data_IF_135037349750
#
_entry.id   IF_135037349750
#
_cell.length_a   1.000
_cell.length_b   1.000
_cell.length_c   1.000
_cell.angle_alpha   90.00
_cell.angle_beta   90.00
_cell.angle_gamma   90.00
#
_symmetry.space_group_name_H-M   'P 1'
#
loop_
_entity.id
_entity.type
_entity.pdbx_description
1 polymer ?
#
# COMPACT_ATOMS: atom_id res chain seq x y z
N UNK A 1 3.95 12.36 49.87
CA UNK A 1 4.73 12.99 49.04
C UNK A 1 5.42 12.25 48.32
N UNK A 2 5.43 12.10 46.97
CA UNK A 2 6.64 10.81 46.47
C UNK A 2 6.55 11.59 45.09
N UNK A 3 7.59 12.76 44.86
CA UNK A 3 7.94 12.82 43.31
C UNK A 3 8.45 12.16 42.52
N UNK A 4 7.49 12.10 41.44
CA UNK A 4 7.50 11.54 40.16
C UNK A 4 8.92 12.41 38.78
N UNK A 5 10.02 11.99 39.38
CA UNK A 5 11.12 12.60 38.12
C UNK A 5 10.82 12.41 37.01
N UNK A 6 10.03 13.44 36.09
CA UNK A 6 9.98 13.36 34.87
C UNK A 6 11.40 12.57 34.42
N UNK A 7 11.46 11.60 33.60
CA UNK A 7 12.59 11.28 32.62
C UNK A 7 12.62 12.27 31.43
N UNK A 8 13.85 13.20 31.31
CA UNK A 8 13.70 13.80 30.01
C UNK A 8 14.13 13.05 29.33
N UNK A 9 13.68 13.34 27.80
CA UNK A 9 13.72 12.74 26.63
C UNK A 9 15.48 12.33 26.36
N UNK A 10 16.02 11.88 26.10
CA UNK A 10 17.39 11.69 26.02
C UNK A 10 17.64 11.93 24.67
N UNK A 11 19.13 12.91 24.21
CA UNK A 11 19.03 13.39 22.70
C UNK A 11 19.40 11.76 22.02
N UNK A 12 19.53 11.45 21.13
CA UNK A 12 19.87 10.25 20.47
C UNK A 12 21.26 9.86 19.78
N UNK A 13 21.43 11.32 19.75
CA UNK A 13 22.67 11.58 18.90
C UNK A 13 23.98 12.55 19.58
N UNK A 14 24.97 11.61 19.83
CA UNK A 14 26.34 11.90 20.11
C UNK A 14 26.92 12.89 19.41
N UNK A 15 26.80 14.10 19.68
CA UNK A 15 28.03 15.38 18.45
C UNK A 15 29.01 14.75 17.73
N UNK A 16 29.64 13.72 18.21
CA UNK A 16 31.04 13.72 18.07
C UNK A 16 31.30 12.09 17.07
N UNK A 17 30.32 12.14 16.09
CA UNK A 17 29.93 10.91 15.38
C UNK A 17 30.51 11.84 14.32
N UNK A 18 31.61 11.34 13.35
CA UNK A 18 32.39 12.00 12.71
C UNK A 18 31.44 11.76 11.07
N UNK A 19 31.92 12.24 10.01
CA UNK A 19 31.35 11.84 8.36
C UNK A 19 31.45 10.39 8.19
N UNK A 20 30.11 9.95 7.98
CA UNK A 20 30.22 8.30 7.53
C UNK A 20 30.47 7.92 5.81
N UNK A 21 30.79 9.53 5.31
CA UNK A 21 30.03 9.68 4.01
C UNK A 21 30.87 8.74 2.76
N UNK A 22 32.32 8.05 3.28
CA UNK A 22 33.07 7.27 2.55
C UNK A 22 33.72 6.14 2.75
N UNK A 23 34.21 5.98 4.07
CA UNK A 23 34.49 4.63 5.28
C UNK A 23 33.53 3.88 5.29
N UNK A 24 31.99 4.14 5.32
CA UNK A 24 31.42 3.23 5.37
C UNK A 24 30.82 2.44 3.85
N UNK A 25 30.55 3.38 3.17
CA UNK A 25 30.09 2.56 2.00
C UNK A 25 31.23 1.57 0.88
N UNK A 26 32.14 2.28 1.02
CA UNK A 26 33.59 1.35 0.73
C UNK A 26 33.46 0.06 1.85
N UNK A 27 33.18 0.40 2.91
CA UNK A 27 33.25 -1.28 3.28
C UNK A 27 31.83 -1.90 3.01
N UNK A 28 30.70 -1.47 3.11
CA UNK A 28 29.60 -1.91 2.55
C UNK A 28 29.80 -2.71 1.23
N UNK A 29 29.88 -2.17 0.30
CA UNK A 29 30.72 -2.42 -1.43
C UNK A 29 31.53 -3.57 -1.08
N UNK A 30 32.73 -3.57 -0.59
CA UNK A 30 33.67 -4.62 -0.43
C UNK A 30 32.84 -5.93 0.50
N UNK A 31 31.84 -5.60 1.47
CA UNK A 31 31.18 -7.04 1.72
C UNK A 31 30.34 -7.64 0.37
N UNK A 32 29.82 -6.62 -0.29
CA UNK A 32 28.73 -7.22 -0.86
C UNK A 32 29.92 -8.08 -2.28
N UNK A 33 30.71 -7.04 -2.37
CA UNK A 33 31.89 -8.07 -3.69
C UNK A 33 32.37 -9.68 -2.66
N UNK A 34 32.41 -9.38 -1.71
CA UNK A 34 33.30 -10.97 -0.90
C UNK A 34 32.16 -11.42 -1.17
N UNK A 35 30.66 -11.36 -0.37
CA UNK A 35 29.72 -12.47 -0.11
C UNK A 35 28.81 -12.82 -1.79
N UNK A 36 28.87 -11.99 -2.73
CA UNK A 36 27.79 -11.93 -3.76
C UNK A 36 28.85 -11.85 -5.68
N UNK A 37 30.10 -11.83 -5.22
CA UNK A 37 31.15 -11.66 -6.47
C UNK A 37 30.42 -10.11 -6.88
N UNK A 38 31.34 -9.57 -7.32
CA UNK A 38 31.46 -8.14 -8.27
C UNK A 38 30.32 -7.40 -8.83
N UNK A 39 29.89 -8.28 -9.76
CA UNK A 39 28.68 -7.99 -10.66
C UNK A 39 27.42 -7.34 -9.83
N UNK A 40 27.37 -8.23 -8.76
CA UNK A 40 26.28 -7.95 -7.65
C UNK A 40 26.77 -6.78 -6.68
N UNK A 41 27.56 -6.31 -6.59
CA UNK A 41 28.16 -5.33 -5.26
C UNK A 41 27.87 -4.46 -5.95
N UNK A 42 28.98 -3.61 -7.51
CA UNK A 42 28.30 -3.18 -8.49
C UNK A 42 26.35 -2.73 -8.40
N UNK A 43 26.20 -3.86 -8.81
CA UNK A 43 24.87 -3.89 -9.12
C UNK A 43 23.49 -3.17 -7.89
N UNK A 44 24.28 -3.41 -6.48
CA UNK A 44 23.78 -2.91 -5.12
C UNK A 44 24.01 -1.41 -5.06
N UNK A 45 25.43 -0.73 -5.30
CA UNK A 45 25.22 0.39 -5.22
C UNK A 45 24.46 1.23 -6.67
N UNK A 46 24.31 0.53 -7.48
CA UNK A 46 23.58 1.35 -8.55
C UNK A 46 22.03 1.24 -8.26
N UNK A 47 21.67 0.46 -7.32
CA UNK A 47 20.54 0.07 -6.88
C UNK A 47 20.27 1.37 -5.77
N UNK A 48 21.62 1.17 -4.79
CA UNK A 48 21.24 2.84 -3.44
C UNK A 48 21.00 3.89 -4.54
N UNK A 49 21.89 4.01 -5.24
CA UNK A 49 21.69 5.36 -6.58
C UNK A 49 19.96 5.77 -6.73
N UNK A 50 19.31 4.69 -7.34
CA UNK A 50 18.03 4.62 -7.88
C UNK A 50 17.10 5.01 -6.61
N UNK A 51 17.46 4.16 -5.55
CA UNK A 51 16.34 4.31 -4.28
C UNK A 51 16.71 6.08 -3.90
N UNK A 52 17.96 6.44 -3.73
CA UNK A 52 17.89 7.88 -3.41
C UNK A 52 17.66 8.89 -4.26
N UNK A 53 17.88 8.41 -5.24
CA UNK A 53 17.12 9.73 -5.90
C UNK A 53 15.30 9.35 -5.98
N UNK A 54 14.90 8.63 -5.63
CA UNK A 54 13.38 8.23 -5.38
C UNK A 54 12.95 8.98 -3.89
N UNK A 55 13.94 8.64 -2.66
CA UNK A 55 13.80 9.10 -1.86
C UNK A 55 14.09 11.30 -2.09
N UNK A 56 14.73 11.33 -2.91
CA UNK A 56 15.23 13.16 -2.78
C UNK A 56 13.60 13.68 -3.21
N UNK A 57 12.57 12.79 -4.33
CA UNK A 57 11.96 13.01 -5.31
C UNK A 57 10.82 13.49 -4.13
N UNK A 58 10.79 12.09 -3.00
CA UNK A 58 9.52 12.07 -1.97
C UNK A 58 9.56 13.30 -1.16
N UNK A 59 11.17 13.70 -0.65
CA UNK A 59 11.19 14.74 0.44
C UNK A 59 12.25 15.67 0.00
N UNK A 60 11.36 16.54 -1.11
CA UNK A 60 12.41 17.80 -1.07
C UNK A 60 12.81 19.05 -0.74
N UNK A 61 12.32 18.72 0.74
CA UNK A 61 12.92 19.97 1.49
C UNK A 61 13.30 19.28 2.43
N UNK A 62 14.02 17.73 2.94
CA UNK A 62 14.89 17.60 3.89
C UNK A 62 15.83 18.13 4.00
N UNK A 63 16.38 18.24 5.37
CA UNK A 63 17.44 19.04 5.93
C UNK A 63 18.37 18.31 5.90
N UNK A 64 19.68 18.45 6.03
CA UNK A 64 20.72 17.86 5.62
C UNK A 64 21.13 16.83 7.32
N UNK A 65 20.71 17.00 8.45
CA UNK A 65 20.30 16.02 9.40
C UNK A 65 19.16 15.06 8.95
N UNK A 66 18.65 15.60 8.80
CA UNK A 66 17.60 14.37 8.26
C UNK A 66 17.63 13.34 7.14
N UNK A 67 18.48 13.77 6.78
CA UNK A 67 18.88 13.15 5.34
C UNK A 67 19.98 12.34 5.61
N UNK A 68 21.20 12.82 6.28
CA UNK A 68 21.95 11.72 7.29
C UNK A 68 22.16 11.14 7.85
N UNK A 69 20.09 11.01 8.17
CA UNK A 69 20.07 10.03 9.58
C UNK A 69 19.02 8.86 8.60
N UNK A 70 18.39 9.15 7.72
CA UNK A 70 17.80 8.21 6.77
C UNK A 70 18.98 7.61 5.82
N UNK A 71 19.72 8.16 5.73
CA UNK A 71 21.31 7.18 5.39
C UNK A 71 21.39 6.54 5.47
N UNK A 72 21.98 6.95 6.49
CA UNK A 72 22.36 5.76 8.26
C UNK A 72 21.78 4.80 8.15
N UNK A 73 20.15 4.71 8.66
CA UNK A 73 19.46 3.75 8.42
C UNK A 73 19.51 2.86 7.62
N UNK A 74 19.34 3.53 6.21
CA UNK A 74 19.61 2.76 4.99
C UNK A 74 20.47 1.93 5.17
N UNK A 75 21.86 2.55 5.63
CA UNK A 75 23.07 1.54 5.03
C UNK A 75 23.31 0.30 5.90
N UNK A 76 22.72 0.65 7.42
CA UNK A 76 22.30 -0.26 8.50
C UNK A 76 21.38 -1.41 8.11
N UNK A 77 20.44 -1.52 7.26
CA UNK A 77 19.29 -1.73 6.68
C UNK A 77 19.95 -3.12 5.46
N UNK A 78 20.47 -2.10 4.74
CA UNK A 78 21.28 -2.65 3.35
C UNK A 78 22.32 -4.08 3.88
N UNK A 79 23.21 -3.63 4.85
CA UNK A 79 24.32 -4.56 5.61
C UNK A 79 23.63 -5.85 6.02
N UNK A 80 22.16 -5.75 6.96
CA UNK A 80 21.88 -6.47 7.54
C UNK A 80 21.50 -7.53 6.95
N UNK A 81 20.39 -7.02 5.44
CA UNK A 81 19.40 -7.83 4.63
C UNK A 81 20.47 -8.71 3.83
N UNK A 82 21.24 -8.04 3.34
CA UNK A 82 22.62 -8.86 2.59
C UNK A 82 22.79 -10.03 3.15
N UNK A 83 23.39 -9.78 4.59
CA UNK A 83 24.23 -10.95 5.50
C UNK A 83 22.77 -11.82 5.57
N UNK A 84 22.09 -11.19 5.68
CA UNK A 84 20.67 -12.23 6.30
C UNK A 84 20.02 -13.38 5.28
N UNK A 85 20.48 -12.57 4.18
CA UNK A 85 20.02 -13.64 2.58
C UNK A 85 20.78 -14.23 2.10
N UNK A 86 22.24 -14.08 2.51
CA UNK A 86 23.57 -14.90 2.23
C UNK A 86 23.53 -15.72 3.38
N UNK A 87 23.56 -15.56 4.50
CA UNK A 87 23.95 -16.67 5.36
C UNK A 87 23.16 -16.91 6.94
N UNK A 88 21.57 -16.47 6.01
CA UNK A 88 20.85 -16.88 6.87
C UNK A 88 20.38 -15.60 8.37
N UNK A 89 19.91 -15.20 8.24
CA UNK A 89 18.81 -14.41 9.25
C UNK A 89 19.26 -15.18 10.82
N UNK A 90 19.41 -16.29 11.61
CA UNK A 90 19.54 -16.75 12.68
C UNK A 90 21.11 -16.50 13.04
N UNK A 91 21.92 -16.92 11.93
CA UNK A 91 23.15 -16.65 11.90
C UNK A 91 24.10 -15.57 11.77
N UNK A 92 23.46 -14.22 11.49
CA UNK A 92 24.06 -12.93 11.74
C UNK A 92 23.68 -11.78 13.03
N UNK A 93 24.31 -11.76 13.85
CA UNK A 93 24.20 -10.43 14.77
C UNK A 93 24.06 -9.05 14.73
N UNK A 94 23.41 -8.22 15.51
CA UNK A 94 23.63 -7.58 15.32
C UNK A 94 24.99 -6.60 15.65
N UNK A 95 26.43 -7.11 16.63
CA UNK A 95 27.20 -6.68 16.92
C UNK A 95 28.21 -6.99 15.44
N UNK A 96 27.94 -7.98 14.46
CA UNK A 96 28.76 -7.83 13.53
C UNK A 96 27.88 -6.91 12.01
N UNK A 97 26.59 -6.91 12.36
CA UNK A 97 26.12 -5.23 11.72
C UNK A 97 26.67 -4.26 12.00
N UNK A 98 26.84 -3.76 13.17
CA UNK A 98 27.38 -3.24 13.49
C UNK A 98 28.70 -2.46 12.97
N UNK A 99 29.58 -3.52 13.32
CA UNK A 99 30.85 -3.37 12.79
C UNK A 99 30.96 -2.93 11.58
N UNK A 100 30.44 -3.64 10.85
CA UNK A 100 30.56 -3.87 8.84
C UNK A 100 30.74 -2.23 9.24
N UNK A 101 28.98 -2.09 9.34
CA UNK A 101 28.39 -0.26 9.23
C UNK A 101 29.90 0.90 9.51
N UNK A 102 30.27 0.20 10.86
CA UNK A 102 31.55 1.13 11.94
C UNK A 102 30.23 2.20 12.39
N UNK A 103 29.47 1.50 13.16
CA UNK A 103 28.39 2.32 14.53
C UNK A 103 28.77 1.34 15.41
N UNK A 104 27.73 1.60 16.74
CA UNK A 104 27.87 0.97 17.68
C UNK A 104 26.53 0.05 17.81
N UNK A 105 26.17 -0.73 18.37
CA UNK A 105 24.86 -1.83 18.66
C UNK A 105 24.25 -0.59 18.92
N UNK A 106 24.35 0.16 20.03
CA UNK A 106 23.58 0.99 20.73
C UNK A 106 22.56 2.01 19.28
N UNK A 107 23.38 2.35 18.68
CA UNK A 107 23.20 3.11 17.01
C UNK A 107 22.38 2.21 16.55
N UNK A 108 22.91 0.82 15.95
CA UNK A 108 21.52 0.22 15.42
C UNK A 108 20.40 -0.01 16.41
N UNK A 109 20.06 -0.38 17.75
CA UNK A 109 19.28 -0.23 18.49
C UNK A 109 18.07 0.86 18.72
N UNK A 110 18.91 2.00 18.31
CA UNK A 110 18.13 3.54 18.37
C UNK A 110 17.46 3.74 17.08
N UNK A 111 17.96 2.48 15.78
CA UNK A 111 17.02 3.13 14.03
C UNK A 111 16.43 1.80 14.42
N UNK A 112 16.16 0.89 14.94
CA UNK A 112 15.96 -0.68 14.53
C UNK A 112 15.70 -1.18 15.70
N UNK A 113 14.90 -1.11 16.78
CA UNK A 113 14.52 -1.90 17.75
C UNK A 113 14.86 -3.08 18.25
N UNK A 114 14.72 -4.00 16.84
CA UNK A 114 14.47 -5.45 17.20
C UNK A 114 15.25 -5.89 16.19
N UNK A 115 15.97 -7.40 15.61
CA UNK A 115 16.51 -7.83 14.38
C UNK A 115 15.83 -8.31 13.46
N UNK A 116 14.27 -8.41 14.14
CA UNK A 116 13.06 -8.26 12.98
C UNK A 116 12.87 -7.03 11.92
N UNK A 117 13.34 -5.41 12.69
CA UNK A 117 13.19 -4.81 11.98
C UNK A 117 13.93 -4.14 11.07
N UNK A 118 14.99 -4.59 10.93
CA UNK A 118 16.13 -4.41 10.32
C UNK A 118 15.69 -5.29 8.75
N UNK A 119 15.15 -6.05 8.57
CA UNK A 119 14.17 -6.66 7.18
C UNK A 119 13.10 -5.81 7.17
N UNK A 120 12.22 -5.09 7.83
CA UNK A 120 11.18 -4.67 7.45
C UNK A 120 11.32 -2.97 7.74
N UNK A 121 12.65 -2.17 7.17
CA UNK A 121 13.22 -1.14 6.96
C UNK A 121 12.35 0.18 6.02
N UNK A 122 11.73 -0.57 5.55
CA UNK A 122 10.37 0.58 4.80
C UNK A 122 8.71 0.57 5.30
N UNK A 123 8.93 -0.26 6.02
CA UNK A 123 7.78 -0.10 6.92
C UNK A 123 7.06 0.64 7.06
N UNK A 124 7.65 1.84 7.83
CA UNK A 124 7.19 3.15 7.77
C UNK A 124 6.88 4.40 7.03
N UNK A 125 8.03 4.12 6.18
CA UNK A 125 7.55 4.58 4.75
C UNK A 125 6.36 3.87 3.68
N UNK A 126 6.55 2.83 3.78
CA UNK A 126 4.88 2.44 3.23
C UNK A 126 3.74 2.71 3.86
N UNK A 127 3.78 2.86 5.69
CA UNK A 127 2.77 3.25 6.69
C UNK A 127 2.05 4.63 6.21
N UNK A 128 3.49 5.59 5.94
CA UNK A 128 2.90 7.23 5.10
C UNK A 128 2.80 7.13 4.17
N UNK A 129 3.34 6.49 3.07
CA UNK A 129 2.39 6.68 1.71
C UNK A 129 1.17 6.56 2.05
N UNK A 130 0.83 4.90 2.77
CA UNK A 130 -0.45 4.76 2.51
C UNK A 130 -1.27 5.81 3.21
N UNK A 131 -1.25 6.13 4.35
CA UNK A 131 -1.93 7.03 4.82
C UNK A 131 -1.77 8.56 4.23
N UNK A 132 -1.03 9.29 3.44
CA UNK A 132 -0.67 10.15 2.13
C UNK A 132 -1.93 9.80 1.38
N UNK A 133 -1.59 8.58 0.81
CA UNK A 133 -2.75 8.59 -0.49
C UNK A 133 -4.16 8.65 0.12
N UNK A 134 -4.77 7.99 1.69
CA UNK A 134 -5.60 8.55 2.02
C UNK A 134 -6.62 9.25 2.19
N UNK A 135 -5.52 10.47 2.45
CA UNK A 135 -5.21 11.74 3.36
C UNK A 135 -5.68 12.80 1.78
N UNK A 136 -4.93 12.60 0.78
CA UNK A 136 -4.99 13.21 -0.58
C UNK A 136 -6.09 13.20 -1.44
N UNK A 137 -6.52 12.09 -0.90
CA UNK A 137 -7.72 11.34 -2.52
C UNK A 137 -8.50 12.85 -2.30
N UNK A 138 -8.81 12.75 -4.07
CA UNK A 138 -9.69 13.66 -4.31
C UNK A 138 -10.83 13.47 -4.09
N UNK A 139 -12.14 14.76 -3.84
CA UNK A 139 -13.09 14.26 -3.55
C UNK A 139 -13.76 13.22 -4.54
N UNK A 140 -14.89 12.41 -4.12
CA UNK A 140 -15.23 11.44 -4.49
C UNK A 140 -14.49 9.95 -5.43
N UNK A 141 -12.79 10.46 -5.10
CA UNK A 141 -12.04 9.18 -5.36
C UNK A 141 -12.25 8.05 -4.22
N UNK A 142 -12.07 6.77 -4.69
CA UNK A 142 -12.51 5.40 -4.12
C UNK A 142 -11.08 5.85 -3.07
N UNK A 143 -11.10 5.13 -1.66
CA UNK A 143 -9.75 4.54 -1.46
C UNK A 143 -8.90 3.44 -2.02
N UNK A 144 -9.39 2.43 -2.71
CA UNK A 144 -9.16 1.67 -3.39
C UNK A 144 -8.13 2.34 -4.69
N UNK A 145 -8.76 3.45 -5.58
CA UNK A 145 -8.36 4.10 -6.49
C UNK A 145 -6.64 4.87 -6.17
N UNK A 146 -7.12 5.52 -5.07
CA UNK A 146 -5.85 6.77 -4.09
C UNK A 146 -4.77 5.32 -3.53
N UNK A 147 -5.01 4.27 -3.47
CA UNK A 147 -4.28 3.49 -3.36
C UNK A 147 -3.30 2.60 -4.40
N UNK A 148 -4.32 2.15 -5.42
CA UNK A 148 -3.57 1.79 -6.49
C UNK A 148 -2.49 2.86 -6.85
N UNK A 149 -2.70 4.15 -7.03
CA UNK A 149 -1.75 5.29 -7.62
C UNK A 149 -0.48 5.09 -7.01
N UNK A 150 -0.70 5.12 -5.95
CA UNK A 150 0.71 4.93 -5.04
C UNK A 150 1.24 3.62 -5.06
N UNK A 151 0.84 2.60 -5.53
CA UNK A 151 1.26 1.06 -5.54
C UNK A 151 1.64 1.16 -7.41
N UNK A 152 1.19 1.75 -7.85
CA UNK A 152 2.37 2.25 -9.34
C UNK A 152 3.31 3.00 -9.31
N UNK A 153 3.19 3.84 -8.53
CA UNK A 153 4.72 4.62 -8.00
C UNK A 153 5.63 3.45 -7.30
N UNK A 154 5.22 3.05 -6.48
CA UNK A 154 6.50 1.37 -5.31
C UNK A 154 6.59 0.50 -6.77
N UNK A 155 5.80 0.22 -8.03
CA UNK A 155 6.41 -0.34 -8.67
C UNK A 155 7.23 -0.04 -9.66
N UNK A 156 7.20 0.91 -10.05
CA UNK A 156 7.70 1.96 -10.87
C UNK A 156 9.22 1.93 -10.33
N UNK A 157 9.71 2.47 -8.54
CA UNK A 157 10.67 2.52 -8.23
C UNK A 157 11.34 0.93 -8.59
N UNK A 158 10.81 0.07 -7.82
CA UNK A 158 11.16 -1.54 -8.38
C UNK A 158 11.82 -1.82 -9.22
N UNK A 159 11.02 -1.75 -10.26
CA UNK A 159 11.95 -1.84 -11.87
C UNK A 159 12.96 -1.18 -12.45
N UNK A 160 12.93 0.26 -12.06
CA UNK A 160 14.40 1.10 -11.98
C UNK A 160 15.30 0.38 -11.32
N UNK A 161 15.42 -0.71 -10.17
CA UNK A 161 16.61 -1.55 -10.12
C UNK A 161 16.92 -2.13 -10.98
N UNK A 162 18.64 -2.48 -10.69
CA UNK A 162 19.36 -3.15 -11.66
C UNK A 162 18.77 -5.26 -11.67
N UNK A 163 18.63 -5.29 -12.87
CA UNK A 163 18.63 -6.78 -12.99
C UNK A 163 19.10 -7.90 -11.99
N UNK A 164 19.92 -8.04 -11.47
CA UNK A 164 20.60 -8.33 -10.60
C UNK A 164 20.29 -8.39 -9.37
N UNK A 165 19.53 -7.25 -8.94
CA UNK A 165 19.07 -7.06 -7.58
C UNK A 165 17.20 -7.98 -7.88
N UNK A 166 17.13 -7.53 -8.87
CA UNK A 166 15.86 -8.78 -8.45
C UNK A 166 15.81 -10.29 -8.90
N UNK A 167 17.11 -10.92 -8.39
CA UNK A 167 17.58 -12.28 -8.35
C UNK A 167 17.58 -12.46 -7.11
N UNK A 168 17.15 -11.40 -5.75
CA UNK A 168 17.41 -11.51 -4.40
C UNK A 168 15.77 -11.62 -3.87
N UNK A 169 15.09 -11.17 -4.58
CA UNK A 169 13.50 -11.59 -4.57
C UNK A 169 13.04 -12.63 -3.91
N UNK A 170 13.67 -13.77 -4.93
CA UNK A 170 13.07 -15.00 -4.11
C UNK A 170 13.72 -15.61 -3.07
N UNK A 171 15.26 -15.21 -3.08
CA UNK A 171 15.77 -15.50 -1.57
C UNK A 171 15.28 -14.49 -0.64
N UNK A 172 14.65 -13.24 -0.60
CA UNK A 172 14.68 -12.53 0.44
C UNK A 172 12.92 -13.58 0.89
N UNK A 173 12.37 -13.72 0.13
CA UNK A 173 10.98 -13.97 0.15
C UNK A 173 10.90 -15.47 1.16
N UNK A 174 12.19 -16.33 0.48
CA UNK A 174 12.24 -17.56 1.42
C UNK A 174 12.85 -17.71 2.40
N UNK A 175 13.40 -16.52 2.78
CA UNK A 175 14.10 -16.36 4.06
C UNK A 175 12.84 -15.79 5.06
N UNK A 176 12.11 -15.19 4.51
CA UNK A 176 10.69 -14.63 5.37
C UNK A 176 10.04 -15.67 5.63
N UNK A 177 9.89 -16.84 4.68
CA UNK A 177 8.86 -18.13 4.82
C UNK A 177 9.51 -19.25 5.44
N UNK A 178 10.53 -19.08 5.62
CA UNK A 178 11.63 -20.31 6.45
C UNK A 178 11.99 -19.94 7.33
N UNK A 179 11.72 -18.00 8.64
CA UNK A 179 12.05 -18.09 9.83
C UNK A 179 11.20 -17.31 10.54
N UNK A 180 10.75 -18.53 11.40
CA UNK A 180 9.55 -17.97 12.35
C UNK A 180 9.18 -16.59 12.83
N UNK A 181 10.47 -16.19 13.51
CA UNK A 181 10.34 -14.49 14.50
C UNK A 181 9.95 -12.99 13.07
N UNK A 182 10.44 -13.71 11.81
CA UNK A 182 10.59 -12.97 10.94
C UNK A 182 8.83 -13.01 10.38
N UNK A 183 8.45 -14.22 10.31
CA UNK A 183 6.95 -14.27 9.90
C UNK A 183 5.78 -13.69 10.57
N UNK A 184 6.03 -13.76 12.20
CA UNK A 184 5.51 -13.38 13.20
C UNK A 184 5.37 -11.53 13.19
N UNK A 185 7.27 -11.21 13.08
CA UNK A 185 7.22 -9.86 12.36
C UNK A 185 6.13 -9.08 11.38
N UNK A 186 6.15 -9.84 10.60
CA UNK A 186 5.37 -9.43 9.05
C UNK A 186 4.25 -9.66 9.88
N UNK A 187 3.66 -10.35 10.31
CA UNK A 187 1.95 -10.34 10.32
C UNK A 187 1.66 -9.15 11.47
N UNK A 188 2.51 -8.56 12.68
CA UNK A 188 2.00 -7.95 13.59
C UNK A 188 2.09 -6.07 12.83
N UNK A 189 3.21 -6.43 11.65
CA UNK A 189 3.00 -5.44 10.39
C UNK A 189 1.82 -5.05 9.69
N UNK A 190 1.39 -6.21 9.27
CA UNK A 190 0.10 -6.38 8.25
C UNK A 190 -1.04 -5.62 9.72
N UNK A 191 -1.03 -6.35 10.97
CA UNK A 191 -1.73 -5.55 12.03
C UNK A 191 -1.93 -4.24 12.17
N UNK A 192 -0.80 -3.86 12.19
CA UNK A 192 -0.71 -2.23 12.46
C UNK A 192 -0.82 -1.81 11.24
N UNK A 193 -0.54 -2.22 9.61
CA UNK A 193 -1.29 -1.27 8.87
C UNK A 193 -2.63 -1.00 8.62
N UNK A 194 -3.53 -2.38 9.29
CA UNK A 194 -5.08 -2.74 9.21
C UNK A 194 -5.35 -1.53 10.47
N UNK A 195 -4.73 -1.53 11.66
CA UNK A 195 -4.95 -0.48 12.65
C UNK A 195 -4.86 1.05 12.00
N UNK A 196 -4.19 1.38 11.02
CA UNK A 196 -3.59 2.64 11.01
C UNK A 196 -4.83 3.35 9.80
N UNK A 197 -4.93 1.91 8.96
CA UNK A 197 -5.84 2.37 8.15
C UNK A 197 -7.58 2.22 8.32
N UNK A 198 -7.84 1.91 8.73
CA UNK A 198 -9.19 1.94 9.56
C UNK A 198 -8.99 3.48 10.44
N UNK A 199 -8.24 3.38 11.80
CA UNK A 199 -8.32 5.12 12.29
C UNK A 199 -8.61 6.34 10.99
N UNK A 200 -7.53 6.10 10.24
CA UNK A 200 -7.63 7.03 9.43
C UNK A 200 -8.92 6.77 7.79
N UNK A 201 -9.72 5.90 7.91
CA UNK A 201 -10.63 5.96 6.79
C UNK A 201 -12.01 6.08 8.27
N UNK A 202 -12.17 5.87 9.60
CA UNK A 202 -13.11 6.17 10.37
C UNK A 202 -13.19 7.37 10.42
N UNK A 203 -11.60 8.50 10.73
CA UNK A 203 -12.01 9.58 11.05
C UNK A 203 -12.61 10.45 9.70
N UNK A 204 -12.00 9.87 8.71
CA UNK A 204 -12.22 10.85 7.17
C UNK A 204 -13.98 10.46 6.62
N UNK A 205 -14.45 9.34 7.64
CA UNK A 205 -15.95 8.79 6.99
C UNK A 205 -16.94 9.71 8.75
N UNK A 206 -16.66 10.29 9.47
CA UNK A 206 -16.84 10.59 10.64
C UNK A 206 -17.54 9.15 11.40
N UNK A 207 -17.03 8.40 11.42
CA UNK A 207 -17.57 7.15 12.24
C UNK A 207 -16.38 6.80 13.00
N UNK A 208 -16.84 5.98 14.09
CA UNK A 208 -15.85 5.22 14.96
C UNK A 208 -15.27 4.40 14.69
N UNK A 209 -13.49 4.15 14.88
CA UNK A 209 -12.70 2.91 14.37
C UNK A 209 -13.10 1.91 14.70
N UNK A 210 -14.48 1.79 15.57
CA UNK A 210 -14.89 0.28 16.00
C UNK A 210 -16.59 -0.25 15.10
N UNK A 211 -16.64 1.04 14.60
CA UNK A 211 -18.01 0.48 13.41
C UNK A 211 -17.13 -0.66 12.68
N UNK A 212 -18.09 -1.21 12.17
CA UNK A 212 -17.70 -2.20 10.98
C UNK A 212 -17.53 -1.70 9.78
N UNK A 213 -17.80 -0.64 9.20
CA UNK A 213 -17.51 -0.10 7.66
C UNK A 213 -16.04 0.30 7.63
N UNK A 214 -15.61 1.24 8.25
CA UNK A 214 -14.06 1.01 8.47
C UNK A 214 -13.41 0.02 8.95
N UNK A 215 -13.76 -1.17 9.66
CA UNK A 215 -13.01 -2.08 10.12
C UNK A 215 -13.16 -3.04 8.66
N UNK A 216 -13.89 -3.39 7.85
CA UNK A 216 -13.63 -4.17 6.86
C UNK A 216 -13.18 -3.50 5.65
N UNK A 217 -13.03 -2.16 5.51
CA UNK A 217 -12.57 -1.42 4.58
C UNK A 217 -10.95 -0.99 4.52
N UNK A 218 -10.77 -1.28 5.44
CA UNK A 218 -8.66 -1.24 6.48
C UNK A 218 -8.44 -2.27 6.10
N UNK A 219 -9.21 -3.69 6.16
CA UNK A 219 -8.64 -4.85 5.67
C UNK A 219 -8.44 -5.57 4.34
N UNK A 220 -9.68 -4.68 3.76
CA UNK A 220 -9.41 -4.99 1.92
C UNK A 220 -8.14 -3.90 1.36
N UNK A 221 -8.95 -2.70 1.75
CA UNK A 221 -7.40 -2.14 1.14
C UNK A 221 -5.66 -2.71 1.38
N UNK A 222 -5.47 -3.09 2.51
CA UNK A 222 -4.49 -3.71 2.71
C UNK A 222 -3.96 -4.90 2.35
N UNK A 223 -5.32 -5.27 2.01
CA UNK A 223 -5.16 -7.02 1.11
C UNK A 223 -4.65 -6.42 -0.07
N UNK A 224 -5.23 -5.44 -0.70
CA UNK A 224 -4.68 -4.84 -2.33
C UNK A 224 -2.75 -4.64 -2.17
N UNK A 225 -2.51 -4.50 -0.76
CA UNK A 225 -0.98 -4.31 -0.60
C UNK A 225 -0.19 -5.87 -0.60
N UNK A 226 -0.75 -6.81 -0.56
CA UNK A 226 -0.17 -8.29 -0.12
C UNK A 226 -0.42 -8.76 -2.06
N UNK A 227 -1.40 -8.25 -2.44
CA UNK A 227 -1.82 -8.28 -4.07
C UNK A 227 -0.21 -7.92 -4.85
N UNK A 228 -0.38 -6.55 -4.55
CA UNK A 228 0.41 -6.14 -4.85
C UNK A 228 2.31 -6.74 -4.97
N UNK A 229 2.19 -7.57 -3.19
CA UNK A 229 3.64 -7.84 -3.23
C UNK A 229 3.80 -9.02 -4.28
N UNK A 230 2.54 -9.99 -3.56
CA UNK A 230 2.25 -11.24 -3.81
C UNK A 230 2.35 -11.05 -5.65
N UNK A 231 1.92 -10.63 -6.39
CA UNK A 231 2.09 -10.27 -7.94
C UNK A 231 3.44 -9.71 -8.46
N UNK A 232 3.82 -8.65 -7.69
CA UNK A 232 5.25 -8.87 -8.36
C UNK A 232 6.18 -9.38 -8.32
N UNK A 233 6.36 -10.34 -7.36
CA UNK A 233 7.24 -11.48 -6.92
C UNK A 233 6.86 -12.87 -7.81
N UNK A 234 5.88 -13.11 -7.87
CA UNK A 234 5.48 -14.48 -9.26
C UNK A 234 5.72 -14.02 -10.54
N UNK A 235 5.53 -12.38 -11.21
CA UNK A 235 5.72 -12.13 -12.27
C UNK A 235 7.48 -11.31 -12.10
N UNK A 236 8.20 -11.52 -11.62
CA UNK A 236 9.65 -11.55 -11.55
C UNK A 236 10.26 -12.93 -11.64
N UNK A 237 9.49 -14.07 -10.79
CA UNK A 237 10.27 -15.36 -11.19
C UNK A 237 9.78 -15.96 -12.39
N UNK A 238 8.38 -15.92 -13.21
CA UNK A 238 8.44 -15.67 -14.47
C UNK A 238 9.52 -15.05 -15.46
N UNK A 239 9.96 -14.43 -15.24
CA UNK A 239 11.11 -13.54 -16.39
C UNK A 239 10.50 -12.20 -16.36
N UNK A 240 9.71 -12.05 -16.05
CA UNK A 240 9.03 -10.48 -16.69
C UNK A 240 10.17 -9.21 -15.93
N UNK A 241 10.37 -8.55 -16.96
CA UNK A 241 10.96 -7.22 -16.10
C UNK A 241 10.70 -6.03 -16.80
N UNK A 242 10.62 -4.62 -16.46
CA UNK A 242 10.29 -3.60 -16.92
C UNK A 242 9.31 -3.35 -16.98
N UNK A 243 8.28 -3.09 -18.56
CA UNK A 243 7.11 -2.23 -18.49
C UNK A 243 6.64 -3.77 -18.67
N UNK A 244 6.62 -4.72 -19.17
CA UNK A 244 5.95 -6.08 -18.73
C UNK A 244 5.74 -6.34 -17.31
N UNK A 245 6.86 -6.19 -16.56
CA UNK A 245 6.15 -6.44 -15.15
C UNK A 245 5.36 -5.45 -14.54
N UNK A 246 5.15 -4.55 -14.95
CA UNK A 246 4.52 -3.09 -14.46
C UNK A 246 2.96 -3.13 -15.30
N UNK A 247 2.91 -3.44 -16.28
CA UNK A 247 1.84 -4.25 -17.02
C UNK A 247 1.12 -5.25 -16.35
N UNK A 248 1.84 -6.53 -15.99
CA UNK A 248 1.35 -7.61 -15.40
C UNK A 248 0.63 -7.32 -13.77
N UNK A 249 1.61 -6.55 -12.91
CA UNK A 249 1.52 -6.14 -11.48
C UNK A 249 -0.05 -5.35 -11.60
N UNK A 250 0.00 -4.12 -12.02
CA UNK A 250 -0.89 -3.47 -12.44
C UNK A 250 -2.24 -4.18 -12.88
N UNK A 251 -2.62 -4.79 -13.77
CA UNK A 251 -3.23 -5.29 -14.24
C UNK A 251 -4.10 -6.60 -12.96
N UNK A 252 -2.84 -7.15 -12.39
CA UNK A 252 -3.90 -7.48 -11.39
C UNK A 252 -4.33 -7.43 -10.19
N UNK A 253 -3.85 -5.91 -10.08
CA UNK A 253 -4.08 -4.43 -9.03
C UNK A 253 -5.65 -4.37 -9.34
N UNK A 254 -5.81 -4.10 -10.95
CA UNK A 254 -6.83 -3.61 -11.07
C UNK A 254 -8.21 -4.37 -10.64
N UNK A 255 -7.64 -5.93 -11.25
CA UNK A 255 -8.74 -7.22 -11.13
C UNK A 255 -8.99 -6.94 -9.72
N UNK A 256 -8.05 -7.02 -8.22
CA UNK A 256 -8.42 -6.84 -7.21
C UNK A 256 -9.15 -5.70 -6.79
N UNK A 257 -9.10 -4.58 -7.50
CA UNK A 257 -9.62 -3.72 -6.71
C UNK A 257 -10.94 -3.56 -7.20
N UNK A 258 -11.37 -4.47 -8.96
CA UNK A 258 -12.35 -4.21 -9.55
C UNK A 258 -13.73 -5.34 -8.28
N UNK A 259 -12.99 -5.97 -7.38
CA UNK A 259 -13.43 -7.00 -6.27
C UNK A 259 -14.41 -5.96 -5.00
N UNK A 260 -13.72 -5.10 -4.51
CA UNK A 260 -13.44 -4.19 -3.57
C UNK A 260 -14.83 -3.10 -4.14
N UNK A 261 -14.71 -2.57 -5.73
CA UNK A 261 -15.33 -1.49 -5.82
C UNK A 261 -16.75 -1.93 -6.28
N UNK A 262 -17.20 -3.52 -6.51
CA UNK A 262 -18.31 -3.63 -7.06
C UNK A 262 -18.40 -5.14 -5.75
N UNK A 263 -17.82 -5.29 -4.36
CA UNK A 263 -18.40 -5.90 -3.31
C UNK A 263 -18.18 -7.63 -4.13
N UNK A 264 -18.19 -8.54 -2.96
CA UNK A 264 -17.54 -10.21 -3.18
C UNK A 264 -18.78 -10.48 -3.95
N UNK A 265 -20.14 -10.33 -4.20
CA UNK A 265 -21.22 -10.51 -5.33
C UNK A 265 -20.27 -10.94 -6.41
N UNK A 266 -19.69 -9.79 -6.80
CA UNK A 266 -19.04 -9.79 -8.74
C UNK A 266 -18.03 -11.55 -8.95
N UNK A 267 -17.64 -11.70 -7.65
CA UNK A 267 -17.35 -13.18 -7.64
C UNK A 267 -17.25 -14.25 -8.36
N UNK A 268 -18.47 -14.38 -7.62
CA UNK A 268 -19.93 -15.12 -8.52
C UNK A 268 -20.03 -15.29 -10.03
N UNK A 269 -19.09 -14.41 -10.27
CA UNK A 269 -19.54 -14.02 -12.32
C UNK A 269 -18.51 -14.50 -12.88
N UNK A 270 -17.12 -14.06 -12.02
CA UNK A 270 -15.55 -14.87 -12.44
C UNK A 270 -16.64 -16.50 -12.77
N UNK A 271 -16.82 -17.48 -11.91
CA UNK A 271 -17.12 -18.95 -12.38
C UNK A 271 -17.87 -19.43 -13.29
N UNK A 272 -18.31 -17.93 -14.19
CA UNK A 272 -18.58 -18.31 -16.02
C UNK A 272 -18.14 -18.23 -16.90
N UNK A 273 -16.60 -18.21 -16.52
CA UNK A 273 -15.68 -18.31 -17.64
C UNK A 273 -15.94 -16.92 -18.43
N UNK A 274 -15.56 -16.80 -19.39
CA UNK A 274 -15.25 -15.26 -19.98
C UNK A 274 -17.12 -14.19 -20.09
N UNK A 275 -17.79 -15.34 -20.33
CA UNK A 275 -19.35 -14.09 -20.35
C UNK A 275 -18.81 -13.90 -18.73
N UNK A 276 -18.82 -14.33 -17.34
CA UNK A 276 -18.80 -14.09 -16.68
C UNK A 276 -17.77 -12.50 -16.24
N UNK A 277 -16.92 -12.88 -16.94
CA UNK A 277 -15.79 -11.65 -16.88
C UNK A 277 -16.08 -10.39 -17.60
N UNK A 278 -17.01 -10.84 -19.14
CA UNK A 278 -17.41 -9.72 -19.88
C UNK A 278 -18.72 -8.53 -18.80
N UNK A 279 -19.77 -9.46 -18.25
CA UNK A 279 -20.66 -9.06 -16.97
C UNK A 279 -20.24 -8.23 -15.39
N UNK A 280 -19.07 -8.77 -15.60
CA UNK A 280 -18.03 -8.29 -14.49
C UNK A 280 -17.95 -6.43 -14.96
N UNK A 281 -17.17 -6.58 -16.03
CA UNK A 281 -16.86 -4.94 -16.71
C UNK A 281 -17.79 -4.32 -16.98
N UNK A 282 -18.81 -4.84 -17.72
CA UNK A 282 -20.09 -4.27 -17.80
C UNK A 282 -20.87 -3.96 -16.28
N UNK A 283 -20.76 -4.49 -15.33
CA UNK A 283 -21.31 -3.81 -13.97
C UNK A 283 -20.47 -3.24 -13.14
N UNK A 284 -19.00 -2.88 -13.37
CA UNK A 284 -17.89 -2.05 -13.25
C UNK A 284 -18.33 -0.62 -14.09
N UNK A 285 -18.52 -0.87 -15.16
CA UNK A 285 -18.72 0.10 -15.74
C UNK A 285 -19.99 1.04 -15.06
N UNK A 286 -21.54 0.06 -15.54
CA UNK A 286 -22.49 0.80 -14.92
C UNK A 286 -22.31 1.34 -13.23
N UNK A 287 -21.65 0.93 -12.35
CA UNK A 287 -21.70 1.58 -10.91
C UNK A 287 -20.49 2.66 -11.15
N UNK A 288 -19.57 2.62 -12.20
CA UNK A 288 -18.63 4.21 -12.64
C UNK A 288 -19.28 5.17 -13.08
N UNK A 289 -19.71 5.02 -14.05
CA UNK A 289 -21.07 5.71 -14.28
C UNK A 289 -22.13 6.63 -13.02
N UNK A 290 -22.97 5.82 -12.29
CA UNK A 290 -24.07 5.65 -11.36
C UNK A 290 -22.98 6.58 -10.55
N UNK A 291 -21.46 6.48 -10.11
CA UNK A 291 -21.00 6.69 -9.46
C UNK A 291 -20.72 8.51 -9.67
N UNK A 292 -20.11 8.41 -10.84
CA UNK A 292 -19.68 9.22 -11.75
C UNK A 292 -20.62 10.91 -11.36
N UNK A 293 -22.09 10.26 -12.07
CA UNK A 293 -23.19 11.55 -11.27
C UNK A 293 -23.08 11.50 -10.61
N UNK A 294 -23.41 10.98 -8.97
CA UNK A 294 -22.98 11.10 -7.67
C UNK A 294 -22.14 12.04 -7.19
N UNK A 295 -20.53 12.39 -8.35
CA UNK A 295 -19.76 12.95 -7.86
C UNK A 295 -20.20 14.15 -8.29
N UNK A 296 -20.38 14.65 -9.48
CA UNK A 296 -20.84 15.43 -10.42
C UNK A 296 -22.27 16.51 -9.43
N UNK A 297 -23.23 15.09 -9.24
CA UNK A 297 -24.10 16.19 -8.60
C UNK A 297 -23.48 16.64 -6.76
N UNK A 298 -22.27 16.02 -6.28
CA UNK A 298 -21.59 16.84 -5.24
C UNK A 298 -20.98 17.89 -5.61
N UNK A 299 -19.96 18.22 -6.95
CA UNK A 299 -19.21 19.20 -7.11
C UNK A 299 -20.05 20.27 -7.58
N UNK A 300 -20.91 19.94 -8.46
CA UNK A 300 -22.64 21.07 -8.07
C UNK A 300 -22.91 21.57 -7.02
N UNK A 301 -23.55 20.71 -6.21
CA UNK A 301 -23.68 21.43 -4.50
C UNK A 301 -22.65 22.12 -3.80
N UNK A 302 -21.42 21.80 -4.44
CA UNK A 302 -20.08 22.32 -3.50
C UNK A 302 -20.25 23.61 -4.25
N UNK A 303 -20.19 23.49 -5.29
CA UNK A 303 -20.40 24.89 -6.18
C UNK A 303 -21.20 25.96 -5.87
N UNK A 304 -22.18 25.68 -5.69
CA UNK A 304 -23.34 26.44 -4.79
C UNK A 304 -23.37 26.80 -3.63
N UNK A 305 -22.83 25.84 -2.79
CA UNK A 305 -22.20 26.00 -1.60
C UNK A 305 -21.40 26.85 -1.63
N UNK A 306 -20.19 27.36 -2.15
CA UNK A 306 -19.49 27.97 -2.30
C UNK A 306 -19.69 30.11 -2.64
N UNK A 307 -20.79 29.83 -3.67
CA UNK A 307 -21.48 31.49 -4.31
C UNK A 307 -22.71 31.66 -2.81
N UNK A 308 -23.01 30.61 -1.82
CA UNK A 308 -23.96 31.18 -0.91
C UNK A 308 -23.17 31.57 -0.03
N UNK A 309 -21.98 31.09 0.56
CA UNK A 309 -21.18 31.53 1.41
C UNK A 309 -20.76 32.68 1.39
N UNK A 310 -20.51 33.03 0.14
CA UNK A 310 -20.41 34.90 0.09
C UNK A 310 -21.33 35.80 0.27
N UNK A 311 -22.73 35.17 0.67
CA UNK A 311 -23.97 35.77 0.87
C UNK A 311 -24.83 35.20 2.07
N UNK A 312 -24.22 36.10 3.05
CA UNK A 312 -24.45 35.29 4.75
C UNK A 312 -25.92 35.73 4.99
N UNK A 313 -26.71 34.32 4.84
CA UNK A 313 -27.84 33.68 5.82
C UNK A 313 -27.25 32.63 6.25
N UNK A 314 -28.01 32.51 7.33
CA UNK A 314 -27.72 31.38 8.31
C UNK A 314 -29.28 30.01 8.02
N UNK A 315 -30.19 30.18 7.58
CA UNK A 315 -31.08 29.54 7.76
C UNK A 315 -30.71 28.91 5.97
N UNK A 316 -30.70 30.14 4.75
CA UNK A 316 -30.26 28.57 3.52
C UNK A 316 -28.86 27.88 3.93
N UNK A 317 -28.13 28.20 5.07
CA UNK A 317 -27.13 26.88 5.52
C UNK A 317 -27.80 25.26 5.75
N UNK A 318 -28.74 25.94 6.46
CA UNK A 318 -29.79 24.52 6.51
C UNK A 318 -30.76 24.23 5.70
N UNK A 319 -31.52 24.60 4.96
CA UNK A 319 -31.76 24.05 3.87
C UNK A 319 -31.30 23.27 3.07
N UNK A 320 -29.74 23.89 2.72
CA UNK A 320 -29.26 23.24 1.63
C UNK A 320 -28.45 21.86 2.37
N UNK A 321 -28.37 22.05 3.64
CA UNK A 321 -27.41 20.85 4.36
C UNK A 321 -28.63 19.88 4.21
N UNK A 322 -30.17 20.12 4.42
CA UNK A 322 -30.94 19.25 4.01
C UNK A 322 -31.25 18.17 3.04
N UNK A 323 -31.15 19.60 1.96
CA UNK A 323 -31.66 19.11 0.34
C UNK A 323 -30.05 18.30 0.06
N UNK A 324 -29.01 18.86 0.53
CA UNK A 324 -27.64 17.54 0.25
C UNK A 324 -27.97 16.43 0.49
N UNK A 325 -28.69 16.23 1.82
CA UNK A 325 -28.72 14.84 2.58
C UNK A 325 -29.37 14.03 1.76
N UNK A 326 -30.80 14.64 1.62
CA UNK A 326 -31.94 14.36 0.23
C UNK A 326 -31.39 13.74 -0.70
N UNK A 327 -30.24 14.63 -1.63
CA UNK A 327 -29.84 14.15 -2.47
C UNK A 327 -29.03 12.64 -2.34
N UNK A 328 -28.43 12.51 -1.71
CA UNK A 328 -27.00 11.69 -1.25
C UNK A 328 -28.02 10.49 -0.97
N UNK A 329 -29.04 10.60 -0.12
CA UNK A 329 -30.25 9.60 -0.11
C UNK A 329 -30.27 8.96 -1.03
N UNK A 330 -31.12 9.53 -1.89
CA UNK A 330 -31.83 9.54 -3.03
C UNK A 330 -30.97 9.16 -4.14
N UNK A 331 -29.83 9.26 -4.13
CA UNK A 331 -28.50 8.50 -5.27
C UNK A 331 -28.15 7.53 -4.34
N UNK A 332 -28.07 6.84 -3.58
CA UNK A 332 -27.97 5.55 -2.78
C UNK A 332 -29.14 5.05 -3.17
N UNK A 333 -29.84 4.99 -2.86
CA UNK A 333 -31.47 4.54 -3.01
C UNK A 333 -31.46 4.27 -4.80
N UNK A 334 -31.21 5.06 -5.67
CA UNK A 334 -31.30 4.90 -7.27
C UNK A 334 -30.13 3.77 -7.58
N UNK A 335 -29.14 3.77 -6.86
CA UNK A 335 -27.94 3.00 -7.25
C UNK A 335 -28.04 1.54 -6.73
N UNK A 336 -28.47 1.62 -5.34
CA UNK A 336 -29.06 0.02 -5.56
C UNK A 336 -30.40 -0.30 -5.64
N UNK A 337 -31.76 0.45 -6.27
CA UNK A 337 -32.61 0.30 -6.65
C UNK A 337 -31.73 -0.19 -8.24
N UNK A 338 -31.58 0.33 -9.15
CA UNK A 338 -30.69 -0.08 -10.13
C UNK A 338 -29.58 -1.59 -10.36
N UNK A 339 -29.02 -1.58 -9.28
CA UNK A 339 -28.68 -2.65 -9.14
C UNK A 339 -29.31 -3.95 -8.74
N UNK A 340 -30.49 -3.87 -7.79
CA UNK A 340 -31.75 -4.86 -7.45
C UNK A 340 -32.32 -4.86 -8.98
N UNK A 341 -32.61 -4.01 -9.53
CA UNK A 341 -33.08 -4.51 -11.06
C UNK A 341 -32.55 -5.22 -11.66
N UNK A 342 -31.25 -4.38 -11.85
CA UNK A 342 -30.39 -6.15 -12.78
C UNK A 342 -29.89 -7.39 -12.25
N UNK A 343 -30.42 -7.29 -10.99
CA UNK A 343 -30.04 -8.64 -10.30
C UNK A 343 -31.19 -9.58 -10.22
N UNK A 344 -33.02 -9.00 -10.15
CA UNK A 344 -34.26 -9.10 -10.97
C UNK A 344 -34.13 -9.58 -11.91
N UNK A 345 -33.94 -8.55 -12.96
CA UNK A 345 -33.77 -8.72 -15.00
C UNK A 345 -32.96 -10.50 -15.13
N UNK A 346 -31.89 -10.46 -14.51
CA UNK A 346 -31.06 -11.79 -14.63
C UNK A 346 -31.62 -12.97 -13.89
N UNK A 347 -32.56 -12.79 -13.02
CA UNK A 347 -33.39 -14.18 -12.33
C UNK A 347 -33.93 -14.41 -13.28
N UNK A 348 -34.61 -13.64 -14.06
CA UNK A 348 -36.11 -13.34 -14.95
C UNK A 348 -35.24 -14.19 -16.10
N UNK A 349 -34.24 -13.99 -16.37
CA UNK A 349 -33.34 -14.81 -17.63
C UNK A 349 -33.15 -15.74 -17.11
N UNK A 350 -32.39 -16.49 -16.19
CA UNK A 350 -32.78 -17.61 -16.03
C UNK A 350 -33.78 -18.21 -15.41
N UNK A 351 -34.61 -18.05 -15.20
CA UNK A 351 -35.99 -19.00 -14.97
C UNK A 351 -36.22 -19.53 -16.68
N UNK A 352 -36.40 -18.20 -17.20
CA UNK A 352 -36.71 -18.23 -18.85
C UNK A 352 -35.62 -19.13 -19.23
N UNK A 353 -34.40 -19.26 -19.58
CA UNK A 353 -33.37 -20.46 -19.44
C UNK A 353 -33.79 -21.48 -19.15
N UNK A 354 -34.23 -21.83 -17.98
CA UNK A 354 -34.73 -23.23 -17.67
C UNK A 354 -35.69 -23.65 -17.65
N UNK A 355 -36.85 -23.01 -18.46
CA UNK A 355 -38.09 -23.06 -18.91
C UNK A 355 -38.04 -23.96 -20.75
N UNK A 356 -36.40 -23.08 -21.03
CA UNK A 356 -36.91 -22.83 -22.78
C UNK A 356 -35.77 -24.42 -22.71
N UNK A 357 -34.67 -25.47 -21.66
CA UNK A 357 -33.99 -26.37 -21.32
C UNK A 357 -34.88 -27.29 -20.86
N UNK A 358 -35.79 -26.98 -20.45
CA UNK A 358 -36.62 -28.27 -20.17
C UNK A 358 -37.94 -28.76 -21.19
N UNK A 359 -38.73 -27.96 -21.98
CA UNK A 359 -38.92 -27.49 -23.19
C UNK A 359 -38.18 -28.07 -24.35
N UNK A 360 -37.15 -27.89 -24.56
CA UNK A 360 -36.27 -28.70 -25.29
C UNK A 360 -35.89 -30.93 -25.03
N UNK A 361 -36.11 -30.92 -24.14
CA UNK A 361 -35.80 -32.01 -23.20
C UNK A 361 -37.28 -32.99 -23.36
N UNK A 362 -38.30 -32.56 -23.34
CA UNK A 362 -39.81 -33.06 -23.63
C UNK A 362 -40.34 -33.16 -25.21
N UNK A 363 -39.44 -32.67 -26.29
CA UNK A 363 -39.80 -33.01 -27.09
C UNK A 363 -38.69 -33.67 -28.05
#
# INVERSE_FOLDING_TARGET
>A
MAHAAARQPVDPLDEDAAPVETDGEDKVHRLLVRELGEEVGEAFMRARAVQERWARQRHPHEGLRERKKRLTRQQISDVATTLFVVRGFDHVTVSEIAEIVGVSEKTVYNYFPTKESLVFDRAEEGIERMVAALQEREPGESPTRALLRAFSEDTDEFEELPEEMHRFTPLFMEMLASTPSLRAAWLDLQRHLVEVANEELAARAELDPRDPEPMIAARAIVGLQEVAFASRIRHVEAGLRGSELREAVTSDLERAARLLDTGLWSFSLLTHGARGRQQQRDAVKAAEDARGQVIDTLKQARAAWREIRRHEHQEVKRALKESLRDVQASAERAAYEAFRQALSDRQAAIRERRQTERGQRKS
#
